data_IF_673109897667
#
_entry.id   IF_673109897667
#
_cell.length_a   1.000
_cell.length_b   1.000
_cell.length_c   1.000
_cell.angle_alpha   90.00
_cell.angle_beta   90.00
_cell.angle_gamma   90.00
#
_symmetry.space_group_name_H-M   'P 1'
#
loop_
_entity.id
_entity.type
_entity.pdbx_description
1 polymer ?
#
# COMPACT_ATOMS: atom_id res chain seq x y z
N UNK A 1 -4.14 9.52 4.17
CA UNK A 1 -2.46 9.46 4.81
C UNK A 1 -2.81 10.05 5.96
N UNK A 2 -1.83 9.41 6.53
CA UNK A 2 -1.60 9.82 8.42
C UNK A 2 -0.27 9.54 8.62
N UNK A 3 0.37 10.38 9.54
CA UNK A 3 1.59 10.47 9.95
C UNK A 3 1.95 9.98 11.25
N UNK A 4 2.98 8.69 11.76
CA UNK A 4 3.12 8.56 13.22
C UNK A 4 4.26 8.39 13.28
N UNK A 5 5.19 9.67 13.82
CA UNK A 5 6.77 9.98 14.17
C UNK A 5 6.94 10.03 12.48
N UNK A 6 8.22 9.21 12.43
CA UNK A 6 8.71 8.94 10.94
C UNK A 6 8.06 8.64 9.37
N UNK A 7 7.27 7.20 10.56
CA UNK A 7 6.18 6.36 9.26
C UNK A 7 5.12 7.08 8.90
N UNK A 8 4.96 7.36 7.70
CA UNK A 8 3.51 7.64 6.81
C UNK A 8 2.68 6.76 6.49
N UNK A 9 1.52 6.23 6.93
CA UNK A 9 0.69 5.00 6.33
C UNK A 9 -0.43 5.41 5.50
N UNK A 10 -1.03 4.30 4.94
CA UNK A 10 -2.03 5.03 4.11
C UNK A 10 -3.35 3.89 5.24
N UNK A 11 -4.70 4.39 5.49
CA UNK A 11 -5.39 4.30 6.25
C UNK A 11 -6.84 4.13 5.38
N UNK A 12 -7.25 3.09 4.61
CA UNK A 12 -8.27 2.80 3.92
C UNK A 12 -9.43 1.93 4.52
N UNK A 13 -10.56 1.74 3.92
CA UNK A 13 -11.47 0.60 3.68
C UNK A 13 -11.08 0.00 2.03
N UNK A 14 -10.95 -1.03 2.57
CA UNK A 14 -11.36 -2.11 1.13
C UNK A 14 -12.43 -2.45 0.93
N UNK A 15 -12.44 -3.54 -0.06
CA UNK A 15 -13.81 -3.63 -0.81
C UNK A 15 -14.81 -4.91 -0.10
N UNK A 16 -13.96 -5.15 0.50
CA UNK A 16 -15.09 -6.02 1.77
C UNK A 16 -15.37 -5.21 3.37
N UNK A 17 -15.41 -3.98 3.14
CA UNK A 17 -15.60 -2.73 4.03
C UNK A 17 -14.42 -2.67 5.24
N UNK A 18 -13.16 -3.80 5.58
CA UNK A 18 -12.35 -3.67 6.39
C UNK A 18 -11.32 -2.67 6.32
N UNK A 19 -11.12 -2.15 7.38
CA UNK A 19 -10.04 -0.86 7.56
C UNK A 19 -8.51 -1.61 7.62
N UNK A 20 -7.76 -1.32 6.78
CA UNK A 20 -6.74 -1.64 5.88
C UNK A 20 -5.61 -0.33 6.72
N UNK A 21 -4.45 -0.99 7.56
CA UNK A 21 -3.23 0.02 7.39
C UNK A 21 -2.03 -0.40 7.60
N UNK A 22 -0.92 0.34 6.32
CA UNK A 22 0.08 -0.03 6.21
C UNK A 22 0.87 0.89 5.84
N UNK A 23 1.93 1.05 5.45
CA UNK A 23 3.09 2.22 5.38
C UNK A 23 3.17 2.54 3.68
N UNK A 24 2.66 3.74 3.70
CA UNK A 24 2.82 4.35 2.59
C UNK A 24 4.10 4.61 1.56
N UNK A 25 4.57 3.43 1.45
CA UNK A 25 5.67 3.43 1.36
C UNK A 25 5.97 2.20 -0.15
N UNK A 26 6.21 2.48 -1.11
CA UNK A 26 6.60 1.38 -2.04
C UNK A 26 7.53 0.38 -1.91
N UNK A 27 7.41 -0.65 -1.88
CA UNK A 27 8.17 -1.93 -1.64
C UNK A 27 9.38 -2.02 -2.87
N UNK A 28 9.70 -1.35 -4.18
CA UNK A 28 10.41 -1.23 -4.90
C UNK A 28 11.63 -0.15 -4.33
N UNK A 29 11.40 0.61 -4.53
CA UNK A 29 12.09 1.98 -4.42
C UNK A 29 12.07 3.31 -3.02
N UNK A 30 10.87 3.13 -2.10
CA UNK A 30 10.61 3.79 -1.39
C UNK A 30 9.43 4.76 -1.62
N UNK A 31 9.18 5.16 -2.57
CA UNK A 31 8.20 6.24 -2.92
C UNK A 31 6.89 6.15 -2.71
N UNK A 32 6.60 7.42 -2.08
CA UNK A 32 5.47 7.52 -1.47
C UNK A 32 4.37 7.17 -2.32
N UNK A 33 3.61 6.37 -2.06
CA UNK A 33 2.42 5.44 -2.60
C UNK A 33 0.70 6.71 -2.96
N UNK A 34 0.46 7.50 -1.45
CA UNK A 34 -0.60 8.39 -1.59
C UNK A 34 -0.22 9.83 -1.27
N UNK A 35 -0.15 10.76 -1.68
CA UNK A 35 -0.15 12.11 -1.26
C UNK A 35 -1.00 12.65 -0.69
N UNK A 36 -2.10 12.14 -0.91
CA UNK A 36 -3.34 13.31 -0.44
C UNK A 36 -3.84 12.81 0.69
N UNK A 37 -4.32 13.62 1.78
CA UNK A 37 -4.74 13.37 3.16
C UNK A 37 -6.05 12.34 3.29
N UNK A 38 -6.76 12.75 2.16
CA UNK A 38 -8.13 11.85 2.16
C UNK A 38 -8.15 11.59 0.69
N UNK A 39 -8.93 10.82 0.41
CA UNK A 39 -9.70 10.53 -0.93
C UNK A 39 -10.62 9.21 -1.25
N UNK A 40 -10.65 8.56 -2.62
CA UNK A 40 -11.40 7.24 -2.96
C UNK A 40 -10.24 7.01 -3.70
N UNK A 41 -9.79 6.21 -3.85
CA UNK A 41 -9.45 5.04 -4.74
C UNK A 41 -9.69 3.63 -4.98
N UNK A 42 -9.33 3.03 -6.04
CA UNK A 42 -9.55 1.56 -6.52
C UNK A 42 -8.05 0.99 -6.13
N UNK A 43 -6.73 1.56 -6.24
CA UNK A 43 -5.51 1.11 -6.24
C UNK A 43 -4.43 1.81 -5.67
N UNK A 44 -3.85 1.61 -5.37
CA UNK A 44 -2.10 2.53 -5.04
C UNK A 44 -1.34 2.66 -6.16
N UNK A 45 -1.13 3.36 -6.98
CA UNK A 45 0.05 3.43 -7.91
C UNK A 45 1.50 4.04 -7.94
N UNK A 46 2.27 3.26 -7.51
CA UNK A 46 3.27 4.44 -7.30
C UNK A 46 4.41 5.18 -8.42
N UNK A 47 4.01 6.43 -7.82
CA UNK A 47 4.31 7.00 -9.34
C UNK A 47 5.89 7.22 -9.80
N UNK A 48 6.72 6.64 -8.77
CA UNK A 48 7.99 6.06 -9.68
C UNK A 48 8.31 5.29 -10.70
N UNK A 49 7.39 3.87 -10.55
CA UNK A 49 7.94 3.14 -11.71
C UNK A 49 6.30 2.25 -11.76
N UNK A 50 5.06 2.52 -11.44
CA UNK A 50 4.13 2.35 -11.69
C UNK A 50 3.66 1.03 -11.20
N UNK A 51 4.51 0.63 -9.95
CA UNK A 51 4.03 -1.22 -9.28
C UNK A 51 2.74 -0.59 -8.65
N UNK A 52 1.62 -1.30 -8.85
CA UNK A 52 0.11 -0.91 -8.39
C UNK A 52 0.01 -2.20 -7.12
N UNK A 53 -0.68 -1.75 -6.25
CA UNK A 53 -1.11 -2.57 -4.87
C UNK A 53 -2.80 -2.34 -5.19
N UNK A 54 -3.25 -3.09 -4.43
CA UNK A 54 -5.03 -3.24 -4.27
C UNK A 54 -4.87 -2.84 -2.95
N UNK A 55 -6.01 -2.70 -2.92
CA UNK A 55 -6.71 -1.67 -1.30
C UNK A 55 -6.22 -3.03 0.23
N UNK A 56 -6.08 -3.75 -0.10
CA UNK A 56 -5.72 -4.95 0.94
C UNK A 56 -3.66 -4.62 1.22
N UNK A 57 -3.27 -4.56 0.32
CA UNK A 57 -1.78 -4.10 0.28
C UNK A 57 -0.62 -5.02 -0.74
N UNK A 58 -1.85 -5.58 -1.15
CA UNK A 58 -1.54 -6.71 -1.94
C UNK A 58 -0.80 -6.23 -2.93
N UNK A 59 0.54 -6.34 -4.20
CA UNK A 59 1.18 -5.79 -5.19
C UNK A 59 0.37 -6.92 -5.94
N UNK A 60 -0.21 -5.90 -7.28
CA UNK A 60 -1.42 -6.52 -8.38
C UNK A 60 -0.44 -6.02 -9.66
N UNK A 61 0.16 -5.16 -9.81
CA UNK A 61 0.88 -5.12 -11.25
C UNK A 61 2.14 -4.52 -10.88
N UNK A 62 3.40 -5.46 -11.13
CA UNK A 62 5.02 -4.53 -11.40
C UNK A 62 5.53 -4.46 -12.59
N UNK A 63 5.61 -3.55 -13.45
CA UNK A 63 5.94 -3.38 -14.42
C UNK A 63 6.83 -3.95 -14.62
N UNK A 64 7.81 -4.50 -16.28
CA UNK A 64 9.09 -4.93 -16.21
C UNK A 64 9.20 -6.17 -15.14
N UNK A 65 8.80 -6.91 -14.59
CA UNK A 65 9.62 -7.45 -13.44
C UNK A 65 9.04 -9.41 -13.81
N UNK A 66 8.41 -9.37 -14.99
CA UNK A 66 7.85 -10.95 -15.44
C UNK A 66 9.15 -11.93 -15.82
N UNK A 67 10.32 -10.96 -16.19
CA UNK A 67 11.44 -11.96 -16.58
C UNK A 67 12.81 -12.25 -15.34
N UNK A 68 12.55 -11.25 -14.14
CA UNK A 68 13.04 -11.82 -13.08
C UNK A 68 13.02 -12.98 -12.01
N UNK A 69 14.27 -13.38 -11.92
CA UNK A 69 14.49 -14.71 -11.53
C UNK A 69 14.42 -13.96 -9.95
N UNK A 70 13.52 -15.03 -9.40
CA UNK A 70 13.22 -14.90 -7.87
C UNK A 70 11.77 -13.86 -7.43
N UNK A 71 11.28 -13.30 -8.52
CA UNK A 71 10.24 -12.07 -8.68
C UNK A 71 9.26 -13.00 -7.77
N UNK A 72 8.96 -12.57 -6.54
CA UNK A 72 7.33 -13.20 -6.23
C UNK A 72 6.26 -11.89 -5.58
N UNK A 73 5.31 -11.86 -6.49
CA UNK A 73 4.53 -10.67 -5.67
C UNK A 73 3.59 -10.60 -4.64
N UNK A 74 3.62 -11.93 -3.59
CA UNK A 74 3.02 -12.55 -2.66
C UNK A 74 3.91 -12.13 -1.16
N UNK A 75 5.22 -12.03 -1.85
CA UNK A 75 5.91 -11.36 -0.52
C UNK A 75 6.37 -9.76 -0.37
N UNK A 76 6.31 -8.87 -1.65
CA UNK A 76 6.15 -7.23 -2.08
C UNK A 76 4.88 -6.45 -1.49
N UNK A 77 4.18 -7.41 -0.70
CA UNK A 77 3.13 -6.70 0.20
C UNK A 77 3.65 -5.48 0.64
N UNK A 78 2.67 -4.62 0.81
CA UNK A 78 3.05 -3.51 1.74
C UNK A 78 3.07 -4.41 3.37
N UNK A 79 3.93 -3.68 3.86
CA UNK A 79 3.97 -3.55 5.16
C UNK A 79 2.69 -3.13 6.22
N UNK A 80 2.03 -4.57 7.00
CA UNK A 80 0.93 -4.11 7.62
C UNK A 80 1.33 -3.44 8.91
N UNK A 81 0.74 -2.55 9.21
CA UNK A 81 0.28 -1.66 10.81
C UNK A 81 -0.81 -1.75 11.04
N UNK A 82 -0.77 -2.56 12.63
CA UNK A 82 -1.96 -3.01 13.20
C UNK A 82 -2.53 -1.99 13.74
N UNK A 83 -4.09 -2.20 13.32
CA UNK A 83 -5.08 -1.34 13.48
C UNK A 83 -6.36 -2.18 14.39
N UNK A 84 -7.37 -1.41 15.50
CA UNK A 84 -7.94 -1.59 15.97
C UNK A 84 -9.46 -0.56 16.67
N UNK A 85 -9.94 -0.93 16.44
CA UNK A 85 -11.04 -0.21 16.66
C UNK A 85 -11.55 -0.20 18.01
N UNK A 86 -11.30 0.45 18.82
CA UNK A 86 -12.66 0.12 20.44
C UNK A 86 -13.71 1.46 19.97
N UNK A 87 -14.69 1.05 20.70
CA UNK A 87 -16.43 1.29 20.52
C UNK A 87 -15.91 1.81 21.82
N UNK A 88 -16.46 3.03 21.97
CA UNK A 88 -16.98 3.47 23.90
C UNK A 88 -18.27 2.82 24.30
#
# INVERSE_FOLDING_TARGET
MFDIGEDSLIICRDKKGEVRTMHNICRHRGARLCEEAKGNSRAFICPYHGWGYGLDGKLKAARDMHDVDGFDVEILVLYKFAWKSFKE
#
